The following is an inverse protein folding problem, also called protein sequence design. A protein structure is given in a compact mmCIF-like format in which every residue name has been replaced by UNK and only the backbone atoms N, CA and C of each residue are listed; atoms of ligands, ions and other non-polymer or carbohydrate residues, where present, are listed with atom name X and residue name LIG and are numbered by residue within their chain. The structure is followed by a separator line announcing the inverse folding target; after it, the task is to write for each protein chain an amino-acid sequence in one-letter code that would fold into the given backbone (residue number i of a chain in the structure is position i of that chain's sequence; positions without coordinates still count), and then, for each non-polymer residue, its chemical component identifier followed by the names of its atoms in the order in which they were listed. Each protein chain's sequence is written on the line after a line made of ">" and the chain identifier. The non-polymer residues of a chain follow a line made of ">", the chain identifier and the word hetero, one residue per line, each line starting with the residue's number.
data_IF_716921495501
#
_entry.id   IF_716921495501
#
_cell.length_a   1.000
_cell.length_b   1.000
_cell.length_c   1.000
_cell.angle_alpha   90.00
_cell.angle_beta   90.00
_cell.angle_gamma   90.00
#
_symmetry.space_group_name_H-M   'P 1'
#
loop_
_entity.id
_entity.type
_entity.pdbx_description
1 polymer ?
#
# COMPACT_ATOMS: atom_id res chain seq x y z
N UNK A 1 4.72 -11.30 -10.00
CA UNK A 1 4.99 -10.13 -9.17
C UNK A 1 6.07 -10.51 -8.23
N UNK A 2 6.83 -10.28 -7.50
CA UNK A 2 7.46 -11.13 -6.16
C UNK A 2 7.07 -9.86 -5.14
N UNK A 3 6.96 -10.81 -3.90
CA UNK A 3 6.01 -9.90 -2.69
C UNK A 3 6.85 -8.48 -2.39
N UNK A 4 8.23 -8.78 -2.49
CA UNK A 4 9.27 -7.34 -2.14
C UNK A 4 8.78 -6.12 -3.76
N UNK A 5 8.74 -6.38 -4.65
CA UNK A 5 8.33 -5.52 -5.52
C UNK A 5 7.49 -4.65 -5.18
N UNK A 6 6.36 -5.47 -4.73
CA UNK A 6 4.99 -5.10 -4.45
C UNK A 6 4.87 -3.61 -3.36
N UNK A 7 5.91 -4.59 -2.09
CA UNK A 7 6.45 -4.10 -0.77
C UNK A 7 7.01 -2.24 -1.27
N UNK A 8 8.04 -2.62 -2.41
CA UNK A 8 8.78 -1.41 -2.62
C UNK A 8 8.05 -0.45 -3.41
N UNK A 9 7.15 -0.39 -4.14
CA UNK A 9 6.08 0.23 -5.26
C UNK A 9 5.19 0.82 -4.03
N UNK A 10 4.83 0.18 -3.26
CA UNK A 10 3.73 0.51 -2.06
C UNK A 10 4.56 1.76 -1.24
N UNK A 11 5.52 1.52 -1.09
CA UNK A 11 5.96 2.70 0.01
C UNK A 11 6.50 3.72 -0.98
N UNK A 12 7.15 3.78 -1.96
CA UNK A 12 7.19 5.01 -3.13
C UNK A 12 5.69 5.35 -3.04
N UNK A 13 4.67 4.62 -3.63
CA UNK A 13 3.38 5.48 -3.24
C UNK A 13 3.82 6.23 -2.14
N UNK A 14 3.75 5.95 -0.96
CA UNK A 14 3.32 6.00 0.68
C UNK A 14 4.65 7.26 0.43
N UNK A 15 5.61 7.42 -0.08
CA UNK A 15 6.63 8.16 -0.33
C UNK A 15 6.28 9.56 -0.24
N UNK A 16 5.63 9.46 -1.63
CA UNK A 16 5.05 10.39 -2.55
C UNK A 16 4.10 11.42 -1.84
N UNK A 17 2.63 10.67 -1.51
CA UNK A 17 1.75 11.27 -0.90
C UNK A 17 1.80 11.79 1.12
N UNK A 18 3.10 11.39 1.61
CA UNK A 18 3.74 11.65 3.15
C UNK A 18 4.54 13.24 2.75
N UNK A 19 4.50 13.82 1.20
CA UNK A 19 5.03 14.96 0.98
C UNK A 19 3.77 16.00 0.58
N UNK A 20 2.55 15.54 0.26
CA UNK A 20 1.78 16.19 0.48
C UNK A 20 0.53 16.81 1.73
N UNK A 21 1.13 15.75 2.88
CA UNK A 21 0.44 16.22 4.15
C UNK A 21 -0.17 14.92 4.75
N UNK A 22 -0.25 15.05 6.68
CA UNK A 22 -0.20 13.75 6.86
C UNK A 22 -1.97 13.24 6.42
N UNK A 23 -2.70 14.26 6.50
CA UNK A 23 -4.64 13.46 6.51
C UNK A 23 -4.68 13.43 5.32
N UNK A 24 -3.75 13.57 4.24
CA UNK A 24 -3.70 13.17 3.18
C UNK A 24 -3.99 11.59 2.44
N UNK A 25 -2.56 11.22 3.10
CA UNK A 25 -1.50 10.44 2.93
C UNK A 25 -2.21 8.77 2.80
N UNK A 26 -2.95 8.47 4.14
CA UNK A 26 -3.33 6.96 3.94
C UNK A 26 -5.02 7.29 2.68
N UNK A 27 -5.63 7.81 2.91
CA UNK A 27 -6.68 8.08 1.82
C UNK A 27 -5.70 8.24 0.58
N UNK A 28 -4.52 8.78 0.30
CA UNK A 28 -4.11 8.93 -0.82
C UNK A 28 -3.63 7.73 -1.69
N UNK A 29 -2.93 6.99 -0.59
CA UNK A 29 -2.41 5.45 -1.03
C UNK A 29 -3.46 4.53 -1.16
N UNK A 30 -4.62 4.37 -0.69
CA UNK A 30 -5.61 3.45 -0.64
C UNK A 30 -6.14 3.38 -2.17
N UNK A 31 -6.51 4.76 -2.30
CA UNK A 31 -7.16 4.74 -3.63
C UNK A 31 -6.06 4.87 -4.85
N UNK A 32 -5.23 5.07 -4.56
CA UNK A 32 -4.00 4.94 -5.60
C UNK A 32 -3.88 3.48 -5.90
N UNK A 33 -3.80 2.83 -5.11
CA UNK A 33 -3.66 1.31 -4.90
C UNK A 33 -5.14 0.80 -5.79
N UNK A 34 -6.04 1.26 -4.98
CA UNK A 34 -7.50 0.36 -5.19
C UNK A 34 -7.58 0.74 -7.13
N UNK A 35 -7.00 1.79 -7.75
CA UNK A 35 -7.50 2.75 -9.14
C UNK A 35 -6.56 1.92 -10.06
N UNK A 36 -5.23 1.92 -9.77
CA UNK A 36 -4.49 1.77 -10.90
C UNK A 36 -3.36 0.49 -10.45
N UNK A 37 -3.68 -0.35 -9.56
CA UNK A 37 -3.35 -1.99 -9.44
C UNK A 37 -4.28 -2.65 -9.66
N UNK A 38 -4.03 -3.78 -10.47
CA UNK A 38 -5.13 -5.10 -10.45
C UNK A 38 -5.74 -5.76 -9.91
N UNK A 39 -6.43 -6.18 -9.38
CA UNK A 39 -7.16 -6.98 -8.13
C UNK A 39 -5.60 -8.33 -7.99
N UNK A 40 -5.24 -9.36 -8.99
CA UNK A 40 -3.88 -10.09 -8.26
C UNK A 40 -3.00 -9.39 -7.49
N UNK A 41 -2.43 -7.93 -7.88
CA UNK A 41 -1.76 -7.13 -6.94
C UNK A 41 -2.15 -6.81 -5.45
N UNK A 42 -3.45 -6.25 -5.64
CA UNK A 42 -4.03 -6.07 -4.32
C UNK A 42 -3.58 -7.46 -3.85
N UNK A 43 -4.33 -8.42 -3.72
CA UNK A 43 -4.34 -9.79 -3.29
C UNK A 43 -3.01 -10.65 -2.77
N UNK A 44 -2.23 -10.34 -3.59
CA UNK A 44 -0.75 -10.33 -2.95
C UNK A 44 -0.29 -9.30 -1.86
N UNK A 45 -0.32 -8.12 -2.24
CA UNK A 45 0.04 -7.55 -0.43
C UNK A 45 -0.93 -7.57 0.12
N UNK A 46 -2.18 -8.02 0.29
CA UNK A 46 -2.87 -8.07 1.43
C UNK A 46 -2.28 -9.33 1.88
N UNK A 47 -2.34 -10.23 1.09
CA UNK A 47 -1.45 -11.77 1.91
C UNK A 47 0.02 -11.51 2.64
N UNK A 48 0.69 -10.29 1.83
CA UNK A 48 1.62 -10.02 2.01
C UNK A 48 1.87 -9.35 3.71
N UNK A 49 0.76 -8.83 3.88
CA UNK A 49 0.31 -7.65 5.01
C UNK A 49 -0.49 -8.86 6.24
N UNK A 50 -0.82 -10.07 5.67
CA UNK A 50 -1.11 -11.24 6.76
C UNK A 50 -0.24 -12.18 7.05
N UNK A 51 1.03 -11.59 6.61
CA UNK A 51 2.13 -12.68 6.43
C UNK A 51 3.19 -12.22 7.59
N UNK A 52 3.07 -10.58 7.97
CA UNK A 52 2.66 -9.84 9.05
C UNK A 52 3.61 -8.22 8.54
N UNK A 53 3.49 -8.02 7.37
CA UNK A 53 3.86 -6.90 6.55
C UNK A 53 5.33 -6.16 6.42
N UNK A 54 6.18 -7.41 6.44
CA UNK A 54 7.25 -6.91 6.63
C UNK A 54 7.77 -5.71 5.39
N UNK A 55 8.97 -4.97 6.00
CA UNK A 55 8.96 -3.83 4.63
C UNK A 55 8.05 -2.77 4.41
N UNK A 56 6.92 -3.30 4.93
CA UNK A 56 6.20 -1.66 4.46
C UNK A 56 5.92 -0.79 5.41
N UNK A 57 5.99 0.84 5.05
CA UNK A 57 5.99 1.72 5.73
C UNK A 57 4.36 1.71 6.58
N UNK A 58 4.46 2.39 8.08
CA UNK A 58 3.75 2.17 8.67
C UNK A 58 2.17 3.06 8.03
N UNK A 59 2.38 3.99 7.31
CA UNK A 59 1.69 4.29 6.40
C UNK A 59 0.47 3.97 5.44
N UNK A 60 1.47 2.98 4.73
CA UNK A 60 1.40 1.86 3.45
C UNK A 60 0.95 0.98 4.22
N UNK A 61 0.78 0.38 5.74
CA UNK A 61 0.27 -0.80 5.84
C UNK A 61 -1.30 -0.48 6.15
N UNK A 62 -1.39 1.09 6.93
CA UNK A 62 -2.64 1.37 7.49
C UNK A 62 -3.47 1.58 5.92
N UNK A 63 -3.07 1.68 4.84
CA UNK A 63 -3.57 2.48 3.60
C UNK A 63 -4.17 0.58 3.18
N UNK A 64 -3.03 -0.45 2.76
CA UNK A 64 -2.96 -1.56 2.20
C UNK A 64 -4.26 -1.93 3.20
N UNK A 65 -4.42 -2.44 4.76
CA UNK A 65 -5.28 -2.63 5.86
C UNK A 65 -6.97 -2.19 5.09
N UNK A 66 -6.75 -0.80 4.75
CA UNK A 66 -8.27 0.07 4.34
C UNK A 66 -8.36 -0.79 3.11
N UNK A 67 -7.58 -1.33 2.21
CA UNK A 67 -8.41 -1.83 1.18
C UNK A 67 -9.25 -2.85 1.06
N UNK A 68 -9.32 -3.49 2.69
CA UNK A 68 -10.46 -4.38 3.00
C UNK A 68 -11.83 -4.28 2.94
N UNK A 69 -11.96 -2.95 3.21
CA UNK A 69 -13.30 -2.68 2.49
C UNK A 69 -13.91 -2.38 1.60
#
# INVERSE_FOLDING_TARGET
>A
MSPDNLVHMANQIGTFFKSQGADATVPGITEHIRKFWDPRMRTAILAHLDAGGEGLQPEVRSAVEALRN
#
